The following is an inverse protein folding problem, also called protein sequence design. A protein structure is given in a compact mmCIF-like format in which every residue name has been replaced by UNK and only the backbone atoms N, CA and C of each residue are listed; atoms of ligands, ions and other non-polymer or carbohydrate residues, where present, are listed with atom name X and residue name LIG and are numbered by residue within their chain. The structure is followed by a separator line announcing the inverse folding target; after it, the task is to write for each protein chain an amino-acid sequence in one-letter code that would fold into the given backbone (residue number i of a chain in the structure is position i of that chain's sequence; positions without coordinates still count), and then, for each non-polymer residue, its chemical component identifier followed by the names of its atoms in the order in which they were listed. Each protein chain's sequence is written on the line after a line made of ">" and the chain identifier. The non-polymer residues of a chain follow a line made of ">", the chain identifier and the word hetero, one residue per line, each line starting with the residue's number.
data_IF_429039572435
#
_entry.id   IF_429039572435
#
_cell.length_a   1.000
_cell.length_b   1.000
_cell.length_c   1.000
_cell.angle_alpha   90.00
_cell.angle_beta   90.00
_cell.angle_gamma   90.00
#
_symmetry.space_group_name_H-M   'P 1'
#
loop_
_entity.id
_entity.type
_entity.pdbx_description
1 polymer ?
#
# COMPACT_ATOMS: atom_id res chain seq x y z
N UNK A 1 -0.19 -20.37 -16.70
CA UNK A 1 0.09 -20.42 -17.91
C UNK A 1 1.09 -19.12 -17.82
N UNK A 2 2.46 -19.52 -18.02
CA UNK A 2 3.30 -18.60 -18.19
C UNK A 2 3.08 -17.60 -19.31
N UNK A 3 3.57 -16.33 -18.70
CA UNK A 3 3.29 -14.83 -19.66
C UNK A 3 4.82 -14.31 -19.85
N UNK A 4 4.70 -14.04 -20.93
CA UNK A 4 7.01 -13.43 -21.14
C UNK A 4 6.16 -12.10 -20.78
N UNK A 5 6.98 -11.32 -20.43
CA UNK A 5 7.51 -9.56 -20.21
C UNK A 5 8.61 -9.37 -20.64
N UNK A 6 8.08 -8.44 -21.81
CA UNK A 6 9.10 -7.72 -22.52
C UNK A 6 9.90 -6.43 -21.55
N UNK A 7 10.99 -6.45 -21.14
CA UNK A 7 12.03 -5.42 -20.63
C UNK A 7 13.50 -5.01 -21.42
N UNK A 8 14.00 -4.05 -21.18
CA UNK A 8 15.22 -3.48 -21.67
C UNK A 8 16.19 -3.85 -20.86
N UNK A 9 17.13 -3.83 -21.71
CA UNK A 9 18.37 -4.37 -20.95
C UNK A 9 18.64 -4.04 -19.53
N UNK A 10 18.52 -2.75 -19.32
CA UNK A 10 18.90 -2.17 -17.96
C UNK A 10 18.05 -2.85 -17.10
N UNK A 11 17.25 -2.45 -17.00
CA UNK A 11 15.80 -3.77 -16.12
C UNK A 11 16.50 -4.79 -15.57
N UNK A 12 16.53 -5.44 -16.66
CA UNK A 12 17.22 -6.96 -16.68
C UNK A 12 18.36 -6.99 -15.79
N UNK A 13 19.00 -6.41 -15.96
CA UNK A 13 20.64 -5.87 -14.97
C UNK A 13 20.44 -5.48 -13.37
N UNK A 14 19.12 -4.85 -13.73
CA UNK A 14 19.02 -4.56 -11.85
C UNK A 14 17.84 -5.18 -11.48
N UNK A 15 17.34 -6.40 -12.29
CA UNK A 15 16.58 -7.43 -11.53
C UNK A 15 17.36 -8.57 -11.47
N UNK A 16 18.63 -9.04 -12.39
CA UNK A 16 19.28 -9.56 -11.55
C UNK A 16 20.37 -9.57 -10.64
N UNK A 17 20.78 -8.06 -9.87
CA UNK A 17 21.09 -7.54 -8.74
C UNK A 17 20.22 -8.29 -7.55
N UNK A 18 18.94 -7.63 -7.76
CA UNK A 18 18.20 -7.73 -6.79
C UNK A 18 18.23 -8.92 -6.33
N UNK A 19 18.12 -10.09 -8.01
CA UNK A 19 17.83 -11.50 -7.10
C UNK A 19 19.19 -12.36 -6.74
N UNK A 20 19.79 -11.94 -6.55
CA UNK A 20 21.50 -11.99 -5.94
C UNK A 20 21.21 -11.64 -4.42
N UNK A 21 20.76 -10.47 -4.09
CA UNK A 21 20.69 -9.99 -2.99
C UNK A 21 19.88 -10.69 -1.75
N UNK A 22 18.96 -10.94 -2.48
CA UNK A 22 17.58 -11.83 -1.97
C UNK A 22 18.17 -13.55 -2.02
N UNK A 23 18.65 -13.94 -3.14
CA UNK A 23 19.50 -15.49 -2.97
C UNK A 23 19.86 -15.56 -1.79
N UNK A 24 21.20 -14.47 -1.52
CA UNK A 24 21.77 -14.51 -0.28
C UNK A 24 21.04 -13.93 1.13
N UNK A 25 20.47 -13.38 1.29
CA UNK A 25 19.63 -13.32 2.46
C UNK A 25 18.83 -14.57 2.41
N UNK A 26 17.98 -15.03 1.61
CA UNK A 26 17.07 -16.36 1.96
C UNK A 26 17.91 -17.33 1.98
N UNK A 27 19.13 -17.52 1.66
CA UNK A 27 20.15 -18.62 1.56
C UNK A 27 19.28 -20.04 0.31
N UNK A 28 18.79 -19.30 -0.37
CA UNK A 28 18.05 -20.40 -1.34
C UNK A 28 17.67 -20.05 -2.59
N UNK A 29 17.42 -20.73 -3.88
CA UNK A 29 17.49 -20.31 -4.90
C UNK A 29 15.79 -19.51 -5.28
N UNK A 30 16.31 -17.92 -6.01
CA UNK A 30 14.75 -17.66 -5.63
C UNK A 30 14.42 -17.52 -7.63
N UNK A 31 12.79 -17.61 -7.57
CA UNK A 31 12.69 -17.65 -9.45
C UNK A 31 12.40 -16.29 -9.62
N UNK A 32 12.01 -15.17 -10.72
CA UNK A 32 11.78 -14.54 -11.66
C UNK A 32 10.00 -14.28 -10.84
N UNK A 33 9.37 -15.32 -10.85
CA UNK A 33 8.16 -15.05 -10.24
C UNK A 33 8.79 -15.13 -8.75
N UNK A 34 8.95 -15.26 -7.73
CA UNK A 34 9.27 -14.91 -7.06
C UNK A 34 10.01 -13.53 -6.58
N UNK A 35 10.95 -13.25 -7.57
CA UNK A 35 11.47 -12.18 -7.23
C UNK A 35 9.87 -10.70 -7.81
N UNK A 36 9.74 -11.16 -8.57
CA UNK A 36 8.37 -9.97 -9.17
C UNK A 36 7.09 -9.78 -7.81
N UNK A 37 6.57 -10.94 -7.58
CA UNK A 37 5.77 -11.34 -6.05
C UNK A 37 6.39 -10.39 -5.16
N UNK A 38 8.05 -10.88 -4.33
CA UNK A 38 8.63 -9.76 -3.66
C UNK A 38 8.24 -8.16 -4.14
N UNK A 39 8.70 -7.96 -4.94
CA UNK A 39 8.81 -6.47 -5.68
C UNK A 39 7.38 -6.06 -5.52
N UNK A 40 6.56 -6.67 -6.07
CA UNK A 40 4.71 -6.18 -5.78
C UNK A 40 4.70 -5.86 -4.23
N UNK A 41 4.62 -7.28 -3.68
CA UNK A 41 4.11 -6.85 -2.07
C UNK A 41 5.37 -5.86 -1.78
N UNK A 42 6.93 -5.25 -1.88
CA UNK A 42 7.20 -4.54 -0.98
C UNK A 42 7.22 -3.17 -2.30
N UNK A 43 6.88 -3.63 -3.33
CA UNK A 43 6.65 -1.82 -3.96
C UNK A 43 5.68 -0.97 -2.97
N UNK A 44 5.72 0.40 -2.14
CA UNK A 44 4.90 1.33 -1.74
C UNK A 44 3.76 1.30 -2.62
N UNK A 45 2.74 0.83 -2.33
CA UNK A 45 0.93 1.18 -2.73
C UNK A 45 1.33 2.76 -3.01
N UNK A 46 2.07 3.39 -2.79
CA UNK A 46 1.69 5.19 -2.99
C UNK A 46 1.80 5.48 -4.64
N UNK A 47 1.92 4.54 -6.01
CA UNK A 47 1.48 5.34 -6.55
C UNK A 47 0.00 4.79 -7.15
N UNK A 48 -0.80 3.35 -6.37
CA UNK A 48 -2.24 3.30 -6.11
C UNK A 48 -2.62 3.95 -5.60
N UNK A 49 -2.18 4.70 -4.23
CA UNK A 49 -3.07 5.41 -3.17
C UNK A 49 -3.07 6.99 -4.05
N UNK A 50 -2.62 7.43 -4.55
CA UNK A 50 -2.93 9.02 -5.18
C UNK A 50 -3.92 9.03 -6.31
N UNK A 51 -4.26 7.57 -6.97
CA UNK A 51 -5.61 7.47 -7.66
C UNK A 51 -6.56 7.83 -7.21
N UNK A 52 -6.32 7.03 -6.10
CA UNK A 52 -8.32 6.90 -5.36
C UNK A 52 -8.05 8.07 -4.48
N UNK A 53 -7.23 8.85 -4.48
CA UNK A 53 -7.75 10.40 -3.64
C UNK A 53 -8.14 11.52 -4.33
N UNK A 54 -8.01 11.34 -5.83
CA UNK A 54 -8.49 12.09 -6.81
C UNK A 54 -9.80 11.67 -7.18
N UNK A 55 -10.75 10.76 -6.78
CA UNK A 55 -11.82 10.11 -7.10
C UNK A 55 -13.06 10.59 -5.13
N UNK A 56 -12.07 10.64 -3.94
CA UNK A 56 -12.28 10.84 -3.44
C UNK A 56 -12.62 12.00 -3.32
N UNK A 57 -11.77 13.50 -3.25
CA UNK A 57 -12.03 14.62 -3.72
C UNK A 57 -13.07 14.96 -4.52
N UNK A 58 -13.78 14.18 -5.51
CA UNK A 58 -14.72 14.57 -6.54
C UNK A 58 -16.09 14.24 -5.85
N UNK A 59 -15.85 13.34 -4.29
CA UNK A 59 -17.18 12.83 -4.01
C UNK A 59 -17.69 14.25 -2.76
N UNK A 60 -16.98 15.47 -3.17
CA UNK A 60 -17.88 16.66 -2.66
C UNK A 60 -19.16 16.53 -2.77
N UNK A 61 -19.85 15.44 -2.92
CA UNK A 61 -21.42 15.75 -3.00
C UNK A 61 -21.90 14.13 -2.67
N UNK A 62 -22.60 14.03 -1.61
CA UNK A 62 -23.44 12.93 -1.27
C UNK A 62 -22.71 11.56 -0.72
N UNK A 63 -22.33 11.19 0.56
CA UNK A 63 -21.73 9.85 0.51
C UNK A 63 -22.90 9.18 0.38
N UNK A 64 -22.37 7.68 -0.51
CA UNK A 64 -23.37 7.05 -0.79
C UNK A 64 -23.61 5.98 0.75
N UNK A 65 -25.14 5.52 0.78
CA UNK A 65 -25.18 4.84 2.44
C UNK A 65 -23.98 3.75 2.51
N UNK A 66 -24.16 3.16 0.92
CA UNK A 66 -22.92 1.61 1.23
C UNK A 66 -21.29 2.15 1.32
N UNK A 67 -21.12 3.63 1.64
CA UNK A 67 -19.93 4.09 2.05
C UNK A 67 -19.88 4.70 3.08
N UNK A 68 -20.96 4.75 3.61
CA UNK A 68 -21.05 5.89 5.33
C UNK A 68 -20.49 4.29 6.26
N UNK A 69 -20.56 2.91 6.13
CA UNK A 69 -19.76 2.57 7.58
C UNK A 69 -18.68 3.03 7.26
N UNK A 70 -17.58 3.10 6.17
CA UNK A 70 -16.73 2.59 6.37
C UNK A 70 -15.91 4.14 6.26
N UNK A 71 -16.71 5.38 6.33
CA UNK A 71 -16.47 6.67 6.51
C UNK A 71 -16.46 6.61 8.61
N UNK A 72 -17.62 5.98 8.91
CA UNK A 72 -17.53 5.85 10.87
C UNK A 72 -16.31 5.21 10.75
N UNK A 73 -15.88 4.26 10.41
CA UNK A 73 -14.54 3.24 10.92
C UNK A 73 -13.41 4.13 11.05
N UNK A 74 -13.45 4.45 9.88
CA UNK A 74 -11.82 5.71 9.85
C UNK A 74 -11.77 6.89 10.70
N UNK A 75 -12.69 7.37 10.81
CA UNK A 75 -13.23 8.63 11.39
C UNK A 75 -13.36 8.16 12.99
N UNK A 76 -13.58 6.95 13.44
CA UNK A 76 -13.45 6.44 14.49
C UNK A 76 -11.55 6.03 14.88
N UNK A 77 -11.20 5.51 13.94
CA UNK A 77 -9.87 5.39 14.17
C UNK A 77 -9.03 6.78 14.27
N UNK A 78 -9.50 7.59 13.48
CA UNK A 78 -8.89 9.01 13.87
C UNK A 78 -9.15 9.77 14.82
N UNK A 79 -10.20 9.76 16.03
CA UNK A 79 -10.97 9.98 16.90
C UNK A 79 -10.01 9.09 18.46
N UNK A 80 -9.81 7.67 18.01
CA UNK A 80 -8.70 7.24 18.98
C UNK A 80 -7.07 7.54 18.80
N UNK A 81 -6.94 7.94 17.31
CA UNK A 81 -5.90 8.39 17.47
C UNK A 81 -5.26 9.85 18.33
N UNK A 82 -6.57 10.56 17.85
CA UNK A 82 -6.49 11.98 18.44
C UNK A 82 -6.47 12.18 20.14
N UNK A 83 -7.51 11.08 20.31
CA UNK A 83 -7.14 10.72 22.52
C UNK A 83 -6.08 10.42 22.87
N UNK A 84 -5.72 10.19 21.77
CA UNK A 84 -4.31 9.39 22.48
C UNK A 84 -2.98 10.23 22.43
N UNK A 85 -3.08 11.57 21.25
CA UNK A 85 -1.98 12.76 21.22
C UNK A 85 -2.31 13.50 22.36
N UNK A 86 -3.97 14.17 22.45
CA UNK A 86 -4.34 14.82 23.72
C UNK A 86 -5.71 14.55 24.14
N UNK A 87 -5.22 13.80 25.03
CA UNK A 87 -7.05 13.49 25.85
C UNK A 87 -7.26 15.28 26.16
N UNK A 88 -8.73 14.74 25.91
CA UNK A 88 -9.17 16.21 26.10
C UNK A 88 -9.84 16.04 27.60
N UNK A 89 -8.95 16.88 28.23
CA UNK A 89 -9.57 16.65 30.14
C UNK A 89 -11.31 17.22 30.17
N UNK A 90 -11.78 15.75 30.67
CA UNK A 90 -12.86 15.55 31.14
C UNK A 90 -13.76 16.85 32.02
N UNK A 91 -13.96 17.74 31.27
CA UNK A 91 -14.66 19.19 32.71
C UNK A 91 -15.89 18.04 32.94
N UNK A 92 -15.70 17.66 34.26
CA UNK A 92 -16.83 17.31 34.76
C UNK A 92 -17.99 18.28 35.12
N UNK A 93 -19.11 18.06 35.25
CA UNK A 93 -20.19 18.86 35.63
C UNK A 93 -21.25 17.59 36.00
#
# INVERSE_FOLDING_TARGET
>A
MPTTIQIDDETKKKLFKIKLKLEEQKGNAISYNDLIEYLLENHPLNMIRKVSLQEFRSLKGFLPKSAQKMYVEEKRKELIREEKRAPLKTTQK
#
